data_IF_658303981340
#
_entry.id   IF_658303981340
#
_cell.length_a   1.000
_cell.length_b   1.000
_cell.length_c   1.000
_cell.angle_alpha   90.00
_cell.angle_beta   90.00
_cell.angle_gamma   90.00
#
_symmetry.space_group_name_H-M   'P 1'
#
loop_
_entity.id
_entity.type
_entity.pdbx_description
1 polymer ?
#
# COMPACT_ATOMS: atom_id res chain seq x y z
N UNK A 1 -60.60 44.72 -7.47
CA UNK A 1 -61.59 45.28 -7.79
C UNK A 1 -62.38 46.29 -7.19
N UNK A 2 -62.63 47.01 -7.69
CA UNK A 2 -63.47 48.66 -7.25
C UNK A 2 -64.91 47.60 -7.44
N UNK A 3 -66.11 47.97 -7.16
CA UNK A 3 -67.56 48.27 -7.51
C UNK A 3 -67.88 49.34 -6.38
N UNK A 4 -69.08 49.95 -6.92
CA UNK A 4 -69.64 51.28 -6.99
C UNK A 4 -71.25 51.78 -7.26
N UNK A 5 -71.57 51.18 -6.39
CA UNK A 5 -73.05 50.95 -5.87
C UNK A 5 -73.54 49.82 -6.96
N UNK A 6 -73.06 48.68 -6.45
CA UNK A 6 -73.32 47.20 -6.93
C UNK A 6 -72.90 47.40 -8.75
N UNK A 7 -72.38 48.27 -9.02
CA UNK A 7 -71.85 48.22 -10.71
C UNK A 7 -69.68 47.90 -10.59
N UNK A 8 -69.58 47.10 -11.31
CA UNK A 8 -68.04 46.66 -11.44
C UNK A 8 -67.26 48.12 -11.99
N UNK A 9 -66.72 48.59 -11.92
CA UNK A 9 -65.94 49.48 -12.34
C UNK A 9 -64.70 49.46 -12.98
N UNK A 10 -64.63 49.86 -14.30
CA UNK A 10 -63.40 49.83 -15.02
C UNK A 10 -62.61 50.28 -14.61
N UNK A 11 -60.87 49.60 -14.45
CA UNK A 11 -59.58 49.85 -14.25
C UNK A 11 -59.53 51.00 -14.34
N UNK A 12 -60.25 51.94 -15.75
CA UNK A 12 -59.28 52.99 -15.95
C UNK A 12 -60.38 54.31 -15.44
N UNK A 13 -61.43 54.15 -14.85
CA UNK A 13 -62.15 55.01 -13.87
C UNK A 13 -62.08 55.18 -12.51
N UNK A 14 -60.62 54.45 -12.07
CA UNK A 14 -59.93 54.49 -10.92
C UNK A 14 -58.60 54.48 -11.03
N UNK A 15 -58.24 55.09 -9.83
CA UNK A 15 -56.32 54.94 -9.86
C UNK A 15 -56.03 54.42 -8.39
N UNK A 16 -55.20 53.39 -7.89
CA UNK A 16 -54.78 53.29 -6.70
C UNK A 16 -53.35 53.74 -6.53
N UNK A 17 -53.31 54.03 -5.53
CA UNK A 17 -51.70 54.90 -5.30
C UNK A 17 -51.50 55.48 -4.19
N UNK A 18 -50.54 56.25 -3.85
CA UNK A 18 -50.02 56.74 -2.51
C UNK A 18 -49.30 55.67 -1.95
N UNK A 19 -48.37 55.97 -1.05
CA UNK A 19 -47.35 55.02 -0.04
C UNK A 19 -48.00 54.17 0.65
N UNK A 20 -47.47 52.82 -0.44
CA UNK A 20 -48.60 51.26 0.19
C UNK A 20 -49.51 51.30 -0.61
N UNK A 21 -49.61 51.64 -1.72
CA UNK A 21 -50.88 51.76 -2.75
C UNK A 21 -52.24 51.28 -1.61
N UNK A 22 -52.22 52.45 -0.78
CA UNK A 22 -53.49 52.55 0.30
C UNK A 22 -54.34 53.70 -0.15
N UNK A 23 -54.22 54.13 -1.46
CA UNK A 23 -55.17 55.36 -1.64
C UNK A 23 -55.82 54.92 -3.06
N UNK A 24 -56.89 55.07 -2.55
CA UNK A 24 -57.86 54.43 -3.89
C UNK A 24 -58.19 55.98 -4.27
N UNK A 25 -58.59 56.31 -5.92
CA UNK A 25 -59.16 57.14 -6.23
C UNK A 25 -59.83 57.38 -7.27
N UNK A 26 -61.39 57.52 -7.32
CA UNK A 26 -62.37 57.14 -7.78
C UNK A 26 -62.47 58.00 -9.20
N UNK A 27 -63.15 57.78 -10.38
CA UNK A 27 -63.00 58.82 -11.42
C UNK A 27 -64.32 59.92 -10.96
N UNK A 28 -64.79 59.96 -10.24
CA UNK A 28 -66.71 60.63 -10.01
C UNK A 28 -66.56 61.02 -8.57
N UNK A 29 -67.42 61.86 -8.24
CA UNK A 29 -67.63 62.79 -6.88
C UNK A 29 -68.60 61.68 -6.20
N UNK A 30 -67.79 61.12 -5.00
CA UNK A 30 -68.95 60.30 -3.68
C UNK A 30 -70.12 61.09 -3.75
N UNK A 31 -71.59 60.70 -3.43
CA UNK A 31 -72.56 61.16 -2.46
C UNK A 31 -72.74 60.85 -1.23
N UNK A 32 -73.23 60.71 -0.16
CA UNK A 32 -73.56 60.02 1.16
C UNK A 32 -74.53 58.88 1.24
N UNK A 33 -74.92 58.85 -0.07
CA UNK A 33 -75.79 57.36 -0.49
C UNK A 33 -74.98 56.40 -0.97
N UNK A 34 -73.68 56.48 -1.65
CA UNK A 34 -73.06 55.67 -2.36
C UNK A 34 -72.12 54.78 -1.73
N UNK A 35 -72.05 53.17 -1.68
CA UNK A 35 -71.41 52.04 -1.26
C UNK A 35 -70.37 51.88 -2.23
N UNK A 36 -69.37 52.10 -1.55
CA UNK A 36 -67.72 51.55 -2.92
C UNK A 36 -67.33 50.13 -1.72
N UNK A 37 -67.37 49.33 -2.39
CA UNK A 37 -66.74 47.84 -2.14
C UNK A 37 -65.45 47.61 -3.08
N UNK A 38 -64.42 47.63 -2.00
CA UNK A 38 -63.26 46.81 -2.84
C UNK A 38 -62.63 45.40 -2.74
N UNK A 39 -62.97 44.98 -3.00
CA UNK A 39 -62.25 43.50 -3.23
C UNK A 39 -60.76 43.36 -3.98
N UNK A 40 -59.61 43.35 -2.51
CA UNK A 40 -58.25 43.32 -2.94
C UNK A 40 -57.83 41.67 -3.09
N UNK A 41 -58.01 41.59 -4.57
CA UNK A 41 -56.85 39.96 -5.27
C UNK A 41 -55.60 40.66 -5.09
N UNK A 42 -55.31 39.75 -3.28
CA UNK A 42 -54.02 39.92 -3.46
C UNK A 42 -53.42 39.20 -4.33
N UNK A 43 -52.28 39.01 -4.95
CA UNK A 43 -51.39 38.20 -5.62
C UNK A 43 -50.48 37.48 -4.20
N UNK A 44 -50.53 36.98 -2.96
CA UNK A 44 -49.58 36.49 -1.93
C UNK A 44 -48.71 35.88 -3.00
N UNK A 45 -47.92 36.60 -3.74
CA UNK A 45 -46.25 35.99 -3.66
C UNK A 45 -45.94 35.27 -2.21
N UNK A 46 -46.71 34.30 -2.11
CA UNK A 46 -46.03 33.43 -0.67
C UNK A 46 -44.65 33.07 -1.10
N UNK A 47 -43.81 33.78 -0.48
CA UNK A 47 -42.19 33.24 -0.16
C UNK A 47 -42.64 32.14 0.45
N UNK A 48 -42.88 30.99 0.59
CA UNK A 48 -43.56 30.35 1.30
C UNK A 48 -41.67 29.69 2.03
N UNK A 49 -41.36 30.26 3.18
CA UNK A 49 -40.43 29.47 3.68
C UNK A 49 -40.98 27.93 4.24
N UNK A 50 -40.99 26.78 3.93
CA UNK A 50 -41.38 25.52 3.91
C UNK A 50 -41.30 25.62 6.02
N UNK A 51 -42.16 25.05 6.66
CA UNK A 51 -41.99 24.77 8.20
C UNK A 51 -40.76 23.83 7.82
N UNK A 52 -40.19 23.82 9.10
CA UNK A 52 -39.19 22.61 9.55
C UNK A 52 -39.27 21.45 9.11
N UNK A 53 -38.84 20.59 8.23
CA UNK A 53 -39.19 18.76 7.84
C UNK A 53 -40.27 18.71 7.15
N UNK A 54 -40.77 19.85 6.34
CA UNK A 54 -42.19 19.63 5.55
C UNK A 54 -41.47 19.63 4.03
N UNK A 55 -40.39 19.87 3.94
CA UNK A 55 -39.77 19.36 2.55
C UNK A 55 -39.16 17.74 2.57
N UNK A 56 -39.58 16.96 1.71
CA UNK A 56 -39.39 15.17 1.86
C UNK A 56 -38.75 15.20 0.72
N UNK A 57 -38.26 13.73 0.65
CA UNK A 57 -37.82 13.34 -0.70
C UNK A 57 -38.80 14.00 -2.18
N UNK A 58 -40.29 13.37 -1.64
CA UNK A 58 -40.95 13.53 -2.70
C UNK A 58 -41.65 15.44 -3.49
N UNK A 59 -41.13 16.00 -2.29
CA UNK A 59 -41.40 17.49 -3.11
C UNK A 59 -39.62 17.86 -3.60
N UNK A 60 -38.76 17.45 -3.76
CA UNK A 60 -37.58 17.64 -4.13
C UNK A 60 -38.00 16.92 -5.54
N UNK A 61 -37.33 17.31 -6.73
CA UNK A 61 -37.16 16.52 -8.09
C UNK A 61 -35.74 15.71 -8.06
N UNK A 62 -35.77 15.32 -8.87
CA UNK A 62 -34.44 14.72 -9.30
C UNK A 62 -33.51 16.02 -9.80
N UNK A 63 -31.92 16.02 -9.22
CA UNK A 63 -31.48 16.94 -9.92
C UNK A 63 -31.61 18.48 -9.20
N UNK A 64 -33.00 18.59 -8.07
CA UNK A 64 -33.48 19.91 -7.81
C UNK A 64 -32.00 20.55 -6.49
N UNK A 65 -31.65 19.90 -5.95
CA UNK A 65 -30.20 20.21 -5.26
C UNK A 65 -28.92 19.96 -5.85
N UNK A 66 -28.66 21.18 -6.74
CA UNK A 66 -27.00 21.21 -7.08
C UNK A 66 -26.15 21.73 -6.14
N UNK A 67 -24.71 20.92 -6.46
CA UNK A 67 -23.81 21.66 -6.06
C UNK A 67 -23.59 22.87 -5.55
N UNK A 68 -24.06 23.79 -6.38
CA UNK A 68 -23.77 25.32 -6.06
C UNK A 68 -25.10 25.51 -4.68
N UNK A 69 -26.18 24.86 -4.47
CA UNK A 69 -26.94 24.89 -3.44
C UNK A 69 -27.14 24.32 -2.28
N UNK A 70 -25.97 23.56 -2.22
CA UNK A 70 -25.34 23.10 -1.00
C UNK A 70 -23.72 24.04 -0.67
N UNK A 71 -24.24 24.37 0.89
CA UNK A 71 -22.91 25.52 1.45
C UNK A 71 -22.22 24.45 1.48
N UNK A 72 -20.63 24.90 1.86
CA UNK A 72 -19.29 24.21 1.76
C UNK A 72 -19.30 23.54 3.02
N UNK A 73 -20.06 23.63 3.64
CA UNK A 73 -20.53 22.69 5.20
C UNK A 73 -21.69 21.65 4.99
N UNK A 74 -21.95 21.62 3.96
CA UNK A 74 -23.74 20.67 4.58
C UNK A 74 -23.30 19.54 4.38
N UNK A 75 -21.92 18.78 3.89
CA UNK A 75 -21.47 17.42 3.98
C UNK A 75 -20.46 17.91 4.93
N UNK A 76 -20.72 16.97 6.37
CA UNK A 76 -19.81 17.05 6.95
C UNK A 76 -19.50 15.70 7.59
N UNK A 77 -19.06 15.19 8.82
CA UNK A 77 -18.65 13.92 9.66
C UNK A 77 -20.37 13.56 10.16
N UNK A 78 -21.24 14.66 10.33
CA UNK A 78 -22.43 14.01 11.17
C UNK A 78 -23.35 13.98 10.04
N UNK A 79 -23.75 14.53 8.84
CA UNK A 79 -24.64 14.17 7.44
C UNK A 79 -23.76 13.25 6.86
N UNK A 80 -22.80 12.61 6.59
CA UNK A 80 -21.86 11.51 5.78
C UNK A 80 -21.99 10.11 7.20
N UNK A 81 -23.35 9.32 6.11
CA UNK A 81 -23.80 8.06 6.90
C UNK A 81 -22.02 7.04 6.80
N UNK A 82 -21.62 6.28 8.00
CA UNK A 82 -20.86 5.28 7.58
C UNK A 82 -21.16 4.39 6.43
N UNK A 83 -21.93 4.32 5.84
CA UNK A 83 -22.51 3.33 4.77
C UNK A 83 -21.98 4.51 3.36
N UNK A 84 -21.47 5.03 2.91
CA UNK A 84 -21.12 5.64 2.46
C UNK A 84 -19.51 5.13 1.55
N UNK A 85 -18.84 4.62 3.07
CA UNK A 85 -18.00 3.36 2.97
C UNK A 85 -18.18 2.41 2.84
N UNK A 86 -19.00 1.76 4.26
CA UNK A 86 -19.40 0.41 4.39
C UNK A 86 -20.25 -0.49 3.40
N UNK A 87 -21.08 0.17 2.72
CA UNK A 87 -22.05 -0.26 1.76
C UNK A 87 -21.23 -0.78 0.25
N UNK A 88 -20.03 -0.16 0.25
CA UNK A 88 -19.53 -0.19 -1.36
C UNK A 88 -18.67 -1.69 -1.13
N UNK A 89 -18.25 -1.94 -2.40
CA UNK A 89 -18.01 -3.32 -2.51
C UNK A 89 -16.15 -3.21 -2.20
N UNK A 90 -16.07 -4.16 -1.59
CA UNK A 90 -14.45 -4.08 -1.25
C UNK A 90 -13.20 -4.37 -2.35
N UNK A 91 -12.33 -3.47 -2.80
CA UNK A 91 -11.04 -3.83 -3.36
C UNK A 91 -10.44 -4.30 -2.47
N UNK A 92 -9.68 -5.73 -2.84
CA UNK A 92 -8.99 -6.15 -1.90
C UNK A 92 -7.59 -6.44 -3.02
N UNK A 93 -7.58 -6.06 -3.93
CA UNK A 93 -6.11 -5.53 -4.45
C UNK A 93 -5.80 -4.12 -5.34
N UNK A 94 -5.26 -3.18 -4.77
CA UNK A 94 -5.25 -1.99 -5.27
C UNK A 94 -4.01 -2.18 -6.24
N UNK A 95 -4.43 -1.35 -7.05
CA UNK A 95 -3.44 -0.66 -8.50
C UNK A 95 -2.64 0.17 -8.27
N UNK A 96 -1.70 0.87 -8.99
CA UNK A 96 -1.04 2.29 -8.79
C UNK A 96 -1.91 3.35 -9.30
N UNK A 97 -2.77 3.38 -9.79
CA UNK A 97 -3.93 4.29 -10.58
C UNK A 97 -5.02 4.57 -9.28
N UNK A 98 -5.37 3.85 -8.11
CA UNK A 98 -6.23 3.76 -7.53
C UNK A 98 -5.81 5.35 -6.39
N UNK A 99 -7.16 6.15 -5.92
CA UNK A 99 -7.42 7.28 -5.54
C UNK A 99 -7.51 6.95 -4.13
N UNK A 100 -6.77 7.59 -3.53
CA UNK A 100 -7.43 8.01 -1.47
C UNK A 100 -7.65 9.13 -1.58
N UNK A 101 -8.97 9.61 -1.10
CA UNK A 101 -9.33 11.04 -0.66
C UNK A 101 -8.66 11.22 0.81
N UNK A 102 -7.76 12.66 0.76
CA UNK A 102 -6.83 13.47 1.69
C UNK A 102 -7.48 14.50 1.97
N UNK A 103 -7.35 14.55 3.29
CA UNK A 103 -7.43 16.54 3.75
C UNK A 103 -5.73 16.71 4.12
N UNK A 104 -5.80 17.72 3.09
CA UNK A 104 -4.58 18.55 2.59
C UNK A 104 -3.93 19.68 3.56
N UNK A 105 -3.32 19.16 5.02
CA UNK A 105 -3.05 20.09 6.05
C UNK A 105 -1.99 21.22 5.22
N UNK A 106 -1.29 20.95 4.12
CA UNK A 106 -0.80 22.49 3.79
C UNK A 106 -1.55 23.14 2.39
N UNK A 107 -2.64 23.07 2.44
CA UNK A 107 -3.66 23.65 1.54
C UNK A 107 -5.44 23.85 2.84
N UNK A 108 -5.06 24.12 4.14
CA UNK A 108 -6.07 24.47 4.89
C UNK A 108 -6.93 23.66 5.21
N UNK A 109 -7.09 21.98 5.35
CA UNK A 109 -7.58 21.26 4.99
C UNK A 109 -8.63 20.75 3.73
N UNK A 110 -8.66 21.66 2.72
CA UNK A 110 -8.81 21.56 1.08
C UNK A 110 -8.62 19.78 0.93
N UNK A 111 -9.85 19.32 0.78
CA UNK A 111 -10.12 17.75 0.17
C UNK A 111 -9.24 17.23 -1.00
N UNK A 112 -8.42 16.72 -1.34
CA UNK A 112 -7.44 16.05 -2.62
C UNK A 112 -7.39 14.45 -2.47
N UNK A 113 -6.54 14.19 -3.69
CA UNK A 113 -6.71 12.84 -3.63
C UNK A 113 -5.04 12.70 -3.45
N UNK A 114 -4.42 11.35 -3.23
CA UNK A 114 -3.45 10.83 -3.73
C UNK A 114 -3.47 9.18 -4.54
N UNK A 115 -2.72 9.15 -4.39
CA UNK A 115 -3.11 8.30 -5.87
C UNK A 115 -1.94 6.85 -5.33
N UNK A 116 -1.65 5.88 -4.95
CA UNK A 116 -1.55 4.56 -4.38
C UNK A 116 0.12 4.68 -4.61
N UNK A 117 0.19 5.14 -6.20
CA UNK A 117 1.68 5.11 -6.29
C UNK A 117 2.32 6.22 -5.81
N UNK A 118 1.63 7.03 -4.89
CA UNK A 118 2.28 8.43 -4.20
C UNK A 118 2.60 8.08 -2.86
N UNK A 119 1.70 6.37 -2.61
CA UNK A 119 2.24 6.58 -0.80
C UNK A 119 3.05 6.15 -0.67
N UNK A 120 3.99 6.46 0.24
CA UNK A 120 5.24 5.86 1.05
C UNK A 120 4.98 3.71 0.76
N UNK A 121 5.13 3.52 -0.68
CA UNK A 121 6.01 2.09 0.09
C UNK A 121 6.75 2.13 0.75
N UNK A 122 6.30 1.01 2.13
CA UNK A 122 7.51 0.86 3.13
C UNK A 122 8.94 0.38 2.19
N UNK A 123 9.86 0.62 2.47
CA UNK A 123 11.44 0.85 1.67
C UNK A 123 11.23 -0.79 1.65
N UNK A 124 10.73 -1.90 2.06
CA UNK A 124 11.11 -3.33 1.82
C UNK A 124 9.51 -3.81 1.33
N UNK A 125 9.97 -4.47 0.19
CA UNK A 125 8.46 -4.91 -0.60
C UNK A 125 8.95 -6.23 -0.89
N UNK A 126 7.61 -7.46 -0.18
CA UNK A 126 7.68 -8.65 -0.53
C UNK A 126 7.79 -8.93 -2.15
N UNK A 127 8.24 -10.05 -2.32
CA UNK A 127 9.01 -10.12 -3.60
C UNK A 127 8.15 -11.55 -3.98
N UNK A 128 8.97 -12.36 -3.02
CA UNK A 128 8.32 -13.52 -3.42
C UNK A 128 8.43 -14.43 -1.46
N UNK A 129 7.74 -15.81 -1.74
CA UNK A 129 7.45 -16.74 -0.95
C UNK A 129 7.30 -18.05 -0.89
N UNK A 130 7.92 -18.75 -0.31
CA UNK A 130 7.21 -20.23 -0.33
C UNK A 130 7.74 -20.74 1.08
N UNK A 131 6.86 -22.09 0.84
CA UNK A 131 6.73 -23.40 2.25
C UNK A 131 6.30 -24.31 1.42
N UNK A 132 7.38 -25.32 1.93
CA UNK A 132 7.52 -26.91 1.41
C UNK A 132 7.83 -27.90 2.61
N UNK A 133 7.25 -28.33 2.76
CA UNK A 133 7.23 -29.64 3.82
C UNK A 133 7.72 -30.89 2.75
N UNK A 134 8.39 -30.75 1.76
CA UNK A 134 8.33 -31.83 0.32
C UNK A 134 10.06 -32.38 0.61
N UNK A 135 10.98 -32.88 0.91
CA UNK A 135 12.24 -32.94 0.15
C UNK A 135 12.20 -32.55 -1.20
N UNK A 136 13.21 -31.47 -1.18
CA UNK A 136 13.95 -31.12 -2.51
C UNK A 136 15.57 -31.29 -2.72
N UNK A 137 16.37 -31.41 -3.96
CA UNK A 137 17.64 -31.39 -3.73
C UNK A 137 18.07 -30.00 -3.81
N UNK A 138 17.58 -29.15 -4.09
CA UNK A 138 17.82 -27.39 -4.24
C UNK A 138 16.79 -26.62 -4.11
N UNK A 139 17.05 -25.52 -3.54
CA UNK A 139 16.24 -24.43 -3.85
C UNK A 139 16.43 -23.51 -4.48
N UNK A 140 15.56 -22.99 -5.67
CA UNK A 140 16.17 -21.82 -6.64
C UNK A 140 14.79 -21.39 -6.59
N UNK A 141 15.31 -19.97 -6.70
CA UNK A 141 14.26 -18.77 -6.84
C UNK A 141 15.19 -18.07 -8.17
N UNK A 142 14.08 -17.95 -8.87
CA UNK A 142 14.70 -17.70 -10.25
C UNK A 142 14.24 -16.16 -10.55
N UNK A 143 14.53 -15.38 -11.21
CA UNK A 143 13.97 -13.93 -12.08
C UNK A 143 13.25 -13.29 -10.90
N UNK A 144 14.04 -13.29 -9.54
CA UNK A 144 13.27 -12.40 -8.95
C UNK A 144 14.06 -10.98 -8.48
N UNK A 145 15.04 -10.90 -9.95
CA UNK A 145 15.76 -9.70 -9.24
C UNK A 145 15.91 -8.34 -10.62
N UNK A 146 15.33 -7.17 -9.93
CA UNK A 146 15.01 -6.58 -10.71
C UNK A 146 15.57 -4.56 -10.64
N UNK A 147 15.99 -4.15 -11.60
CA UNK A 147 16.41 -2.23 -11.32
C UNK A 147 15.77 -1.76 -11.01
N UNK A 148 14.97 -2.13 -9.79
CA UNK A 148 13.81 -1.03 -9.61
C UNK A 148 14.49 -1.38 -8.15
N UNK A 149 15.10 -2.22 -7.34
CA UNK A 149 15.29 -2.01 -6.16
C UNK A 149 16.82 -2.21 -5.85
N UNK A 150 17.58 -1.34 -4.87
CA UNK A 150 19.08 -1.36 -4.63
C UNK A 150 19.77 -2.58 -4.00
N UNK A 151 18.60 -3.45 -3.16
CA UNK A 151 19.20 -4.76 -2.56
C UNK A 151 17.84 -5.50 -2.10
N UNK A 152 18.27 -6.67 -1.49
CA UNK A 152 17.23 -7.58 -1.35
C UNK A 152 17.53 -8.29 0.15
N UNK A 153 16.74 -8.79 0.65
CA UNK A 153 16.89 -9.55 1.81
C UNK A 153 15.97 -10.69 1.90
N UNK A 154 16.48 -11.63 2.39
CA UNK A 154 16.05 -12.64 2.27
C UNK A 154 16.24 -13.64 3.46
N UNK A 155 15.03 -13.73 4.02
CA UNK A 155 15.07 -14.78 5.38
C UNK A 155 14.10 -15.96 5.27
N UNK A 156 15.25 -17.24 5.44
CA UNK A 156 14.61 -18.31 5.43
C UNK A 156 14.88 -19.44 6.78
N UNK A 157 14.20 -20.25 6.91
CA UNK A 157 14.48 -21.64 7.71
C UNK A 157 14.10 -23.12 6.92
N UNK A 158 15.42 -23.74 6.90
CA UNK A 158 15.42 -25.11 6.46
C UNK A 158 15.71 -25.95 6.88
N UNK A 159 15.79 -27.61 7.01
CA UNK A 159 16.63 -28.70 7.72
C UNK A 159 17.08 -29.20 6.46
N UNK A 160 18.03 -30.21 6.80
CA UNK A 160 18.84 -31.03 6.47
C UNK A 160 17.98 -32.27 6.32
N UNK A 161 17.83 -33.47 5.24
CA UNK A 161 17.85 -35.08 5.74
C UNK A 161 18.87 -35.49 6.10
N UNK A 162 20.15 -35.16 5.99
CA UNK A 162 21.63 -35.75 6.21
C UNK A 162 22.28 -34.73 7.07
N UNK A 163 22.77 -35.57 8.11
CA UNK A 163 23.63 -35.03 9.21
C UNK A 163 25.29 -34.81 8.21
N UNK A 164 25.70 -34.24 8.94
CA UNK A 164 27.16 -33.21 8.57
C UNK A 164 27.59 -32.65 7.46
N UNK A 165 25.98 -32.37 6.56
CA UNK A 165 26.88 -31.50 5.31
C UNK A 165 26.80 -29.97 5.30
N UNK A 166 27.07 -29.28 4.65
CA UNK A 166 27.31 -27.71 4.35
C UNK A 166 26.49 -27.66 3.48
N UNK A 167 25.76 -26.52 3.69
CA UNK A 167 24.83 -25.79 2.50
C UNK A 167 25.35 -24.54 1.93
N UNK A 168 25.50 -24.64 0.79
CA UNK A 168 25.67 -23.49 -0.36
C UNK A 168 24.72 -23.08 -1.19
N UNK A 169 25.25 -21.10 -0.81
CA UNK A 169 24.58 -20.43 -2.09
C UNK A 169 25.35 -20.01 -3.13
N UNK A 170 24.04 -19.97 -4.69
CA UNK A 170 24.87 -19.88 -5.47
C UNK A 170 23.89 -19.02 -5.96
N UNK A 171 24.75 -17.67 -7.24
CA UNK A 171 24.02 -16.66 -7.85
C UNK A 171 22.99 -17.75 -9.20
N UNK A 172 22.46 -17.31 -9.88
CA UNK A 172 21.38 -17.94 -10.52
C UNK A 172 21.34 -16.76 -11.79
N UNK A 173 21.26 -17.54 -13.21
CA UNK A 173 21.30 -16.76 -14.73
C UNK A 173 19.99 -17.43 -15.74
N UNK A 174 19.01 -17.16 -16.11
CA UNK A 174 18.47 -17.79 -16.95
C UNK A 174 18.10 -19.65 -16.29
N UNK A 175 17.76 -19.44 -14.71
CA UNK A 175 17.50 -20.66 -14.47
C UNK A 175 18.44 -21.72 -14.35
N UNK A 176 19.36 -21.21 -14.45
CA UNK A 176 20.98 -22.32 -14.65
C UNK A 176 21.67 -21.39 -12.82
N UNK A 177 22.43 -21.80 -12.20
CA UNK A 177 23.74 -21.93 -10.96
C UNK A 177 24.65 -21.50 -11.58
N UNK A 178 25.42 -20.24 -11.83
CA UNK A 178 26.65 -19.59 -11.57
C UNK A 178 27.91 -20.33 -11.29
N UNK A 179 28.44 -21.18 -11.58
CA UNK A 179 29.13 -22.23 -11.09
C UNK A 179 30.94 -21.86 -11.16
N UNK A 180 31.15 -20.84 -12.21
CA UNK A 180 32.39 -20.83 -11.72
C UNK A 180 33.17 -19.97 -10.23
N UNK A 181 34.05 -20.39 -10.93
CA UNK A 181 34.93 -20.46 -9.30
C UNK A 181 35.50 -19.18 -8.99
N UNK A 182 34.53 -18.31 -9.33
CA UNK A 182 34.39 -16.92 -8.63
C UNK A 182 34.09 -16.79 -7.16
N UNK A 183 33.51 -17.18 -6.37
CA UNK A 183 33.04 -17.36 -5.09
C UNK A 183 34.54 -16.80 -3.80
N UNK A 184 34.01 -15.73 -3.63
CA UNK A 184 35.15 -15.28 -2.71
C UNK A 184 34.71 -14.83 -1.51
N UNK A 185 34.95 -15.42 -0.01
CA UNK A 185 34.74 -14.49 1.06
C UNK A 185 34.99 -15.68 2.28
N UNK A 186 34.34 -15.31 3.60
CA UNK A 186 34.68 -15.72 4.63
C UNK A 186 33.10 -15.83 5.87
N UNK A 187 33.38 -16.49 6.58
CA UNK A 187 32.71 -16.54 7.93
C UNK A 187 33.53 -16.58 9.49
N UNK A 188 32.97 -15.69 10.45
CA UNK A 188 32.98 -16.06 11.47
C UNK A 188 32.23 -16.08 12.29
N UNK A 189 32.48 -16.69 13.44
CA UNK A 189 31.22 -17.17 14.93
C UNK A 189 31.85 -17.82 15.70
N UNK A 190 30.92 -18.21 16.60
CA UNK A 190 30.94 -18.95 18.03
C UNK A 190 29.90 -20.30 17.92
N UNK A 191 30.53 -21.27 18.80
CA UNK A 191 29.62 -22.19 19.00
C UNK A 191 29.27 -22.36 20.23
N UNK A 192 28.45 -23.21 20.86
CA UNK A 192 28.22 -23.91 22.27
C UNK A 192 27.78 -25.08 22.08
N UNK A 193 28.51 -26.12 22.81
CA UNK A 193 28.25 -27.14 23.13
C UNK A 193 28.09 -27.78 24.66
N UNK A 194 27.96 -28.89 24.91
CA UNK A 194 28.22 -29.94 26.04
C UNK A 194 29.41 -29.51 26.74
N UNK A 195 30.32 -29.48 26.08
CA UNK A 195 31.65 -29.25 26.76
C UNK A 195 32.11 -27.33 27.26
N UNK A 196 31.13 -27.01 26.03
CA UNK A 196 31.84 -25.02 26.47
C UNK A 196 31.59 -24.44 24.92
N UNK A 197 32.32 -23.10 24.64
CA UNK A 197 31.49 -22.28 23.99
C UNK A 197 33.38 -22.65 22.91
N UNK A 198 33.11 -22.39 22.01
CA UNK A 198 34.44 -22.39 21.16
C UNK A 198 34.24 -21.16 19.62
N UNK A 199 35.16 -20.68 18.94
CA UNK A 199 35.07 -20.00 17.90
C UNK A 199 35.32 -21.51 16.04
N UNK A 200 34.12 -20.37 15.55
CA UNK A 200 33.71 -21.04 14.07
C UNK A 200 34.42 -20.45 13.52
N UNK A 201 34.74 -20.62 11.70
CA UNK A 201 35.11 -19.91 10.92
C UNK A 201 35.50 -20.90 9.43
N UNK A 202 34.92 -20.81 8.34
CA UNK A 202 35.07 -21.14 7.12
C UNK A 202 35.57 -19.55 6.15
N UNK A 203 35.82 -20.16 4.90
CA UNK A 203 36.37 -19.22 3.70
C UNK A 203 35.97 -20.24 2.85
N UNK A 204 35.89 -19.25 1.43
CA UNK A 204 35.63 -19.82 0.03
C UNK A 204 36.85 -18.55 -0.42
N UNK A 205 37.38 -19.93 -1.34
CA UNK A 205 39.02 -18.92 -1.97
C UNK A 205 38.69 -19.29 -3.62
N UNK A 206 38.15 -18.52 -4.45
CA UNK A 206 37.71 -19.39 -6.00
C UNK A 206 37.11 -20.42 -6.13
N UNK A 207 36.11 -20.63 -5.49
CA UNK A 207 35.23 -21.51 -5.17
C UNK A 207 33.96 -21.34 -5.96
N UNK A 208 33.20 -21.86 -6.33
CA UNK A 208 32.04 -22.62 -7.30
C UNK A 208 30.46 -22.23 -6.73
N UNK A 209 30.86 -22.00 -5.40
CA UNK A 209 29.58 -21.68 -4.53
C UNK A 209 29.86 -20.63 -3.29
N UNK A 210 28.74 -20.28 -2.69
CA UNK A 210 29.76 -19.66 -1.16
C UNK A 210 29.19 -20.54 -0.17
N UNK A 211 29.89 -21.08 0.94
CA UNK A 211 29.49 -22.03 1.51
C UNK A 211 28.83 -20.97 2.74
N UNK A 212 27.79 -20.87 3.46
CA UNK A 212 26.65 -20.27 4.36
C UNK A 212 26.60 -20.97 5.55
N UNK A 213 26.77 -22.22 5.81
CA UNK A 213 26.55 -22.92 6.82
C UNK A 213 27.39 -24.06 6.61
N UNK A 214 28.07 -25.33 7.84
CA UNK A 214 28.69 -26.28 7.62
C UNK A 214 28.29 -27.55 9.00
N UNK A 215 28.43 -28.20 8.58
CA UNK A 215 28.47 -29.80 9.32
C UNK A 215 26.78 -29.21 10.00
N UNK A 216 25.70 -29.28 9.12
CA UNK A 216 24.41 -29.19 9.72
C UNK A 216 23.70 -30.50 10.05
N UNK A 217 23.03 -30.96 11.34
CA UNK A 217 22.64 -32.04 11.63
C UNK A 217 21.15 -31.65 11.29
N UNK A 218 21.16 -33.22 11.18
CA UNK A 218 19.79 -33.53 10.82
C UNK A 218 18.71 -34.17 11.53
N UNK A 219 18.84 -33.69 13.01
CA UNK A 219 18.37 -33.73 14.21
C UNK A 219 16.67 -33.33 14.01
N UNK A 220 15.33 -34.03 14.60
CA UNK A 220 14.15 -33.44 14.51
C UNK A 220 14.14 -31.63 15.12
N UNK A 221 15.01 -31.04 15.73
CA UNK A 221 14.88 -29.78 16.07
C UNK A 221 16.13 -28.76 15.60
N UNK A 222 16.38 -29.50 14.51
CA UNK A 222 18.11 -28.84 13.77
C UNK A 222 17.24 -28.05 12.45
N UNK A 223 16.54 -26.75 12.78
CA UNK A 223 16.39 -25.90 11.24
C UNK A 223 17.61 -25.02 11.29
N UNK A 224 18.48 -24.84 9.67
CA UNK A 224 19.03 -23.69 10.06
C UNK A 224 18.16 -22.25 9.32
N UNK A 225 18.00 -21.37 10.45
CA UNK A 225 17.63 -20.24 10.08
C UNK A 225 18.71 -19.13 9.58
N UNK A 226 18.47 -18.56 8.58
CA UNK A 226 19.10 -17.46 7.69
C UNK A 226 18.46 -16.11 7.48
N UNK A 227 19.29 -14.91 7.31
CA UNK A 227 19.09 -13.75 7.43
C UNK A 227 20.05 -13.52 6.17
N UNK A 228 19.75 -13.62 5.21
CA UNK A 228 20.77 -12.67 4.12
C UNK A 228 20.34 -11.49 3.58
N UNK A 229 21.15 -10.91 3.10
CA UNK A 229 21.39 -9.11 2.18
C UNK A 229 22.13 -9.74 0.97
N UNK A 230 21.26 -9.37 0.03
CA UNK A 230 21.14 -9.99 -1.45
C UNK A 230 21.99 -8.23 -2.29
N UNK A 231 23.11 -8.03 -2.74
CA UNK A 231 23.68 -7.02 -3.94
C UNK A 231 23.65 -7.98 -5.45
N UNK A 232 22.65 -8.26 -5.83
CA UNK A 232 23.08 -8.80 -7.00
C UNK A 232 23.59 -7.85 -8.08
N UNK A 233 24.62 -8.03 -8.68
CA UNK A 233 25.62 -6.77 -9.97
C UNK A 233 24.26 -6.26 -10.88
N UNK A 234 24.12 -5.36 -10.98
CA UNK A 234 23.01 -4.69 -12.46
C UNK A 234 24.02 -3.83 -12.85
N UNK A 235 24.26 -4.22 -14.42
CA UNK A 235 24.98 -3.36 -15.42
C UNK A 235 24.23 -1.90 -15.43
N UNK A 236 23.05 -1.35 -14.36
CA UNK A 236 22.14 -0.18 -15.00
C UNK A 236 23.01 1.41 -13.91
N UNK A 237 23.93 1.17 -13.97
CA UNK A 237 24.72 2.28 -13.52
C UNK A 237 24.29 3.02 -11.90
N UNK A 238 23.89 2.43 -11.42
CA UNK A 238 23.42 2.58 -9.73
C UNK A 238 25.39 2.86 -9.54
N UNK A 239 25.91 3.96 -9.54
CA UNK A 239 27.17 4.45 -8.95
C UNK A 239 27.99 3.88 -8.03
N UNK A 240 28.77 3.18 -8.45
CA UNK A 240 29.84 2.16 -7.80
C UNK A 240 29.85 2.80 -6.33
N UNK A 241 29.75 2.23 -5.13
CA UNK A 241 30.39 2.19 -4.31
C UNK A 241 31.86 1.54 -3.90
N UNK A 242 32.80 2.34 -4.85
CA UNK A 242 33.45 2.57 -4.72
C UNK A 242 34.12 1.15 -5.67
N UNK A 243 35.60 1.34 -6.77
CA UNK A 243 35.75 0.34 -7.68
C UNK A 243 36.30 -0.96 -7.58
N UNK A 244 34.90 -2.14 -7.53
CA UNK A 244 34.81 -2.88 -7.46
C UNK A 244 33.67 -3.46 -8.72
N UNK A 245 33.98 -3.11 -9.61
CA UNK A 245 33.54 -2.98 -10.91
C UNK A 245 33.17 -4.79 -11.42
N UNK A 246 31.73 -4.87 -11.54
CA UNK A 246 31.44 -5.90 -11.61
C UNK A 246 31.45 -7.33 -10.63
N UNK A 247 30.84 -6.66 -9.34
CA UNK A 247 30.44 -8.27 -8.16
C UNK A 247 29.28 -8.40 -7.79
N UNK A 248 28.74 -9.18 -7.79
CA UNK A 248 27.88 -9.51 -6.60
C UNK A 248 28.04 -9.82 -5.26
N UNK A 249 27.24 -9.16 -4.21
CA UNK A 249 27.97 -9.32 -2.98
C UNK A 249 26.47 -10.12 -2.12
N UNK A 250 26.95 -10.88 -1.15
CA UNK A 250 26.03 -11.51 0.02
C UNK A 250 26.61 -11.11 1.26
N UNK A 251 25.82 -10.91 2.15
CA UNK A 251 26.24 -10.70 3.44
C UNK A 251 25.06 -11.40 4.62
N UNK A 252 25.21 -12.25 5.37
CA UNK A 252 24.66 -13.23 5.83
C UNK A 252 24.86 -13.60 7.76
N UNK A 253 23.63 -13.88 8.25
CA UNK A 253 23.70 -14.54 9.37
C UNK A 253 23.26 -15.79 9.27
N UNK A 254 23.78 -16.80 9.85
CA UNK A 254 22.97 -18.07 10.37
C UNK A 254 23.18 -18.73 11.77
N UNK A 255 22.17 -19.30 12.26
CA UNK A 255 22.22 -20.32 13.22
C UNK A 255 21.46 -21.10 13.51
N UNK A 256 22.46 -22.30 13.28
CA UNK A 256 22.17 -23.74 13.31
C UNK A 256 22.76 -24.20 13.99
N UNK A 257 22.33 -26.23 13.93
CA UNK A 257 22.62 -26.94 14.95
C UNK A 257 23.81 -27.41 14.41
N UNK A 258 25.03 -27.88 14.43
CA UNK A 258 25.89 -28.46 13.58
C UNK A 258 26.58 -30.25 14.30
N UNK A 259 26.94 -30.96 13.57
CA UNK A 259 27.47 -32.26 13.96
C UNK A 259 29.06 -32.28 13.61
N UNK A 260 29.46 -32.09 15.03
CA UNK A 260 30.89 -31.87 14.71
C UNK A 260 31.36 -33.20 15.81
N UNK A 261 32.68 -33.00 14.95
CA UNK A 261 33.69 -33.79 16.04
C UNK A 261 33.65 -33.41 17.69
N UNK A 262 33.64 -34.00 18.28
CA UNK A 262 32.75 -33.61 19.56
C UNK A 262 31.62 -33.75 20.37
N UNK A 263 30.45 -34.10 19.72
CA UNK A 263 28.97 -34.07 19.36
C UNK A 263 28.41 -32.49 19.01
N UNK A 264 26.98 -33.02 19.36
CA UNK A 264 26.16 -31.32 18.28
C UNK A 264 26.24 -29.92 19.47
N UNK A 265 26.29 -29.43 18.62
CA UNK A 265 26.53 -28.19 18.96
C UNK A 265 25.89 -27.05 18.56
N UNK A 266 25.12 -26.21 18.83
CA UNK A 266 24.57 -25.08 18.06
C UNK A 266 25.67 -23.58 17.37
N UNK A 267 25.44 -23.50 16.34
CA UNK A 267 26.54 -22.61 15.57
C UNK A 267 25.57 -21.31 15.45
N UNK A 268 26.59 -20.20 15.69
CA UNK A 268 25.65 -18.63 15.09
C UNK A 268 27.21 -18.11 14.42
N UNK A 269 26.99 -17.71 13.00
CA UNK A 269 27.97 -17.32 11.80
C UNK A 269 27.26 -16.44 11.64
N UNK A 270 27.90 -15.04 11.17
CA UNK A 270 27.67 -14.01 10.14
C UNK A 270 29.07 -14.43 9.14
N UNK A 271 28.84 -13.83 8.07
CA UNK A 271 29.80 -13.95 6.97
C UNK A 271 29.58 -13.01 5.84
N UNK A 272 30.59 -12.62 4.53
CA UNK A 272 29.80 -11.99 3.12
C UNK A 272 31.02 -12.95 2.38
N UNK A 273 30.46 -12.48 1.40
CA UNK A 273 30.93 -13.57 0.32
C UNK A 273 30.60 -12.36 -1.64
N UNK A 274 31.42 -12.57 -1.89
CA UNK A 274 31.49 -11.59 -3.35
C UNK A 274 31.58 -12.66 -4.64
N UNK A 275 31.00 -12.34 -5.66
CA UNK A 275 31.02 -13.33 -6.82
C UNK A 275 31.55 -12.16 -8.04
N UNK A 276 32.62 -12.51 -8.84
CA UNK A 276 33.22 -11.62 -9.23
C UNK A 276 33.15 -12.10 -11.06
N UNK A 277 31.56 -11.69 -11.22
CA UNK A 277 31.86 -12.34 -12.60
C UNK A 277 30.82 -11.04 -13.12
N UNK A 278 30.66 -10.71 -14.51
CA UNK A 278 30.24 -9.48 -15.48
C UNK A 278 28.74 -10.17 -15.85
N UNK A 279 28.16 -11.49 -15.18
CA UNK A 279 27.11 -12.01 -15.56
C UNK A 279 26.29 -11.35 -14.48
N UNK A 280 25.01 -10.93 -15.01
CA UNK A 280 23.80 -10.34 -13.97
C UNK A 280 23.21 -11.07 -13.74
N UNK A 281 23.06 -11.52 -12.36
CA UNK A 281 21.75 -12.48 -11.78
C UNK A 281 21.00 -11.93 -12.00
N UNK A 282 19.83 -13.24 -12.52
CA UNK A 282 18.37 -12.97 -12.43
C UNK A 282 17.70 -13.53 -10.86
N UNK A 283 18.36 -14.61 -10.22
CA UNK A 283 18.33 -15.26 -8.97
C UNK A 283 19.36 -15.71 -8.18
N UNK A 284 18.69 -16.76 -7.31
CA UNK A 284 19.62 -17.30 -6.29
C UNK A 284 19.64 -18.97 -6.03
N UNK A 285 20.33 -19.21 -5.84
CA UNK A 285 19.83 -21.01 -4.96
C UNK A 285 20.76 -21.46 -3.78
N UNK A 286 20.34 -22.84 -3.12
CA UNK A 286 20.90 -23.46 -2.25
C UNK A 286 20.81 -24.71 -2.57
N UNK A 287 22.35 -25.35 -2.41
CA UNK A 287 22.52 -26.57 -2.35
C UNK A 287 22.81 -27.20 -1.05
N UNK A 288 22.67 -28.75 -0.94
CA UNK A 288 23.47 -29.29 0.75
C UNK A 288 24.39 -29.89 -0.02
N UNK A 289 25.50 -30.38 0.06
CA UNK A 289 26.52 -30.71 -0.33
C UNK A 289 26.40 -32.37 -0.66
N UNK A 290 25.12 -32.70 0.18
CA UNK A 290 24.91 -34.02 -0.03
C UNK A 290 23.07 -34.23 0.88
N UNK A 291 22.47 -35.29 -0.20
CA UNK A 291 21.40 -35.54 0.53
C UNK A 291 20.37 -33.78 -0.02
N UNK A 292 18.93 -33.69 0.44
CA UNK A 292 17.95 -33.24 0.32
C UNK A 292 17.47 -32.15 1.68
N UNK A 293 17.04 -31.50 1.10
CA UNK A 293 16.14 -30.15 1.87
C UNK A 293 15.11 -31.19 2.18
N UNK A 294 15.10 -31.26 3.51
CA UNK A 294 14.01 -31.62 4.00
C UNK A 294 12.47 -30.80 4.94
N UNK A 295 12.16 -29.90 3.55
CA UNK A 295 11.63 -28.38 3.85
C UNK A 295 11.83 -27.47 4.13
N UNK A 296 11.27 -26.57 3.81
CA UNK A 296 11.66 -25.10 3.92
C UNK A 296 10.16 -24.22 3.55
N UNK A 297 10.84 -22.84 4.11
CA UNK A 297 10.07 -21.91 4.01
C UNK A 297 11.43 -20.44 4.36
N UNK A 298 10.25 -19.06 3.30
CA UNK A 298 11.62 -18.09 3.08
C UNK A 298 10.57 -17.26 2.56
N UNK A 299 10.96 -16.06 2.81
CA UNK A 299 10.25 -15.03 2.40
C UNK A 299 11.55 -14.01 1.74
N UNK A 300 11.46 -13.77 0.19
CA UNK A 300 12.28 -12.25 -0.17
C UNK A 300 11.77 -10.60 -0.54
N UNK A 301 12.72 -9.85 0.13
CA UNK A 301 12.01 -8.70 -0.06
C UNK A 301 13.31 -8.02 -0.74
N UNK A 302 12.79 -6.58 -1.16
CA UNK A 302 13.30 -5.96 -2.15
C UNK A 302 13.11 -4.26 -1.54
N UNK A 303 14.34 -3.45 -1.31
CA UNK A 303 14.53 -2.54 -1.29
C UNK A 303 14.47 -1.45 -1.96
N UNK A 304 13.32 -0.71 -2.31
CA UNK A 304 13.11 0.37 -2.97
C UNK A 304 14.18 1.83 -2.16
N UNK A 305 14.93 2.20 -3.59
CA UNK A 305 15.89 3.53 -3.18
C UNK A 305 15.64 4.14 -3.43
#
# INVERSE_FOLDING_TARGET
LVVWNNIVQDKNTYSVGGTGNKTLTLGGTLVSADVVTVYYLNKVMQSVNPTAGSVNTTQLADDAVTAGKLSSTAVDNTNTNSTLITAQTEKSSLVDADKFLISDSAASGALKYVQKSNLPSGDLVKLAQANSLSNTGSINIDSVFSSVYTGYRFLCTFKSVNSDVHCTFRWRDGGSDLTVSQYYGSCRGGYVNGSGAGAQSFSDWGSSSAKVADSLNNNNYNALHLDMLLYPYNNTGVANIGSIDNASNIIWHAQYWADAAGGERQEQVSGGNTYTQTTVPDGFGFDLSSGDFDGYNYALFGYKG
#
